data_IF_646236917190
#
_entry.id   IF_646236917190
#
_cell.length_a   1.000
_cell.length_b   1.000
_cell.length_c   1.000
_cell.angle_alpha   90.00
_cell.angle_beta   90.00
_cell.angle_gamma   90.00
#
_symmetry.space_group_name_H-M   'P 1'
#
loop_
_entity.id
_entity.type
_entity.pdbx_description
1 polymer ?
#
# COMPACT_ATOMS: atom_id res chain seq x y z
N UNK A 1 -57.72 58.28 -25.22
CA UNK A 1 -56.17 58.32 -24.68
C UNK A 1 -56.04 56.69 -24.36
N UNK A 2 -54.90 56.80 -25.25
CA UNK A 2 -53.84 55.19 -25.06
C UNK A 2 -52.78 55.26 -24.50
N UNK A 3 -52.48 54.87 -23.53
CA UNK A 3 -51.16 55.00 -22.74
C UNK A 3 -50.25 53.82 -22.99
N UNK A 4 -49.71 54.24 -23.34
CA UNK A 4 -48.52 53.11 -24.34
C UNK A 4 -47.48 53.17 -22.68
N UNK A 5 -47.54 51.28 -22.44
CA UNK A 5 -46.44 50.92 -21.77
C UNK A 5 -45.26 50.70 -22.25
N UNK A 6 -43.76 51.48 -21.63
CA UNK A 6 -42.90 51.19 -22.34
C UNK A 6 -42.13 49.82 -21.41
N UNK A 7 -42.14 48.77 -21.70
CA UNK A 7 -41.21 47.92 -21.19
C UNK A 7 -40.06 48.09 -21.16
N UNK A 8 -39.12 48.54 -20.26
CA UNK A 8 -37.48 48.60 -19.86
C UNK A 8 -37.07 47.08 -19.34
N UNK A 9 -36.56 46.50 -20.74
CA UNK A 9 -35.86 45.41 -20.46
C UNK A 9 -34.47 45.60 -19.90
N UNK A 10 -34.37 45.32 -18.60
CA UNK A 10 -33.13 45.57 -17.77
C UNK A 10 -32.33 44.66 -18.28
N UNK A 11 -31.40 44.20 -19.06
CA UNK A 11 -30.21 43.76 -19.40
C UNK A 11 -29.38 43.60 -17.81
N UNK A 12 -29.55 42.69 -17.10
CA UNK A 12 -28.47 42.00 -16.30
C UNK A 12 -27.46 41.31 -17.19
N UNK A 13 -26.08 42.00 -16.69
CA UNK A 13 -24.99 41.11 -17.63
C UNK A 13 -25.08 39.19 -16.62
N UNK A 14 -24.63 38.85 -17.50
CA UNK A 14 -24.60 37.36 -17.34
C UNK A 14 -22.85 37.45 -16.74
N UNK A 15 -22.67 37.84 -15.38
CA UNK A 15 -21.44 37.18 -15.05
C UNK A 15 -21.08 36.06 -15.27
N UNK A 16 -20.58 35.70 -16.16
CA UNK A 16 -20.06 34.07 -16.42
C UNK A 16 -19.16 34.38 -15.46
N UNK A 17 -19.25 33.83 -14.27
CA UNK A 17 -17.70 33.62 -13.09
C UNK A 17 -17.22 32.31 -13.75
N UNK A 18 -16.29 32.99 -14.59
CA UNK A 18 -15.06 31.76 -14.94
C UNK A 18 -14.40 31.24 -13.91
N UNK A 19 -15.57 30.19 -13.28
CA UNK A 19 -14.89 29.14 -12.34
C UNK A 19 -13.31 28.71 -13.07
N UNK A 20 -12.25 29.09 -11.79
CA UNK A 20 -11.04 29.06 -12.27
C UNK A 20 -10.87 27.86 -12.15
N UNK A 21 -9.91 27.79 -13.38
CA UNK A 21 -9.76 25.61 -13.83
C UNK A 21 -8.92 25.30 -12.50
N UNK A 22 -9.12 24.64 -11.66
CA UNK A 22 -8.22 24.03 -10.35
C UNK A 22 -6.79 23.94 -11.35
N UNK A 23 -5.67 24.41 -10.74
CA UNK A 23 -4.36 23.85 -11.36
C UNK A 23 -4.32 22.39 -11.34
N UNK A 24 -4.21 21.68 -12.61
CA UNK A 24 -3.54 20.10 -13.01
C UNK A 24 -2.71 19.89 -12.35
N UNK A 25 -2.90 19.26 -11.35
CA UNK A 25 -1.58 18.15 -10.62
C UNK A 25 -1.07 16.85 -11.42
N UNK A 26 0.25 16.97 -11.55
CA UNK A 26 0.29 15.53 -12.41
C UNK A 26 1.50 14.86 -11.48
N UNK A 27 1.52 13.88 -11.81
CA UNK A 27 2.40 12.98 -10.95
C UNK A 27 4.34 12.76 -12.21
N UNK A 28 5.19 12.50 -11.69
CA UNK A 28 6.49 12.42 -12.49
C UNK A 28 7.00 11.31 -12.02
N UNK A 29 7.71 10.19 -13.01
CA UNK A 29 8.39 9.44 -13.33
C UNK A 29 8.65 8.90 -11.70
N UNK A 30 9.49 9.91 -10.79
CA UNK A 30 9.41 9.75 -9.59
C UNK A 30 7.92 9.39 -8.49
N UNK A 31 7.00 9.42 -8.99
CA UNK A 31 5.98 9.77 -7.99
C UNK A 31 5.55 11.07 -7.41
N UNK A 32 6.24 11.52 -7.12
CA UNK A 32 6.20 12.94 -6.77
C UNK A 32 4.76 14.27 -7.71
N UNK A 33 4.20 14.42 -6.91
CA UNK A 33 3.29 15.37 -7.15
C UNK A 33 3.31 16.50 -7.72
N UNK A 34 3.10 17.11 -9.03
CA UNK A 34 3.50 18.23 -9.60
C UNK A 34 2.24 19.54 -9.40
N UNK A 35 2.27 20.83 -9.88
CA UNK A 35 1.12 21.36 -10.58
C UNK A 35 1.39 22.34 -11.72
N UNK A 36 0.79 22.28 -13.13
CA UNK A 36 1.19 22.94 -14.22
C UNK A 36 1.15 24.67 -13.84
N UNK A 37 1.62 25.33 -13.99
CA UNK A 37 1.95 26.74 -13.72
C UNK A 37 1.20 27.21 -15.21
N UNK A 38 0.74 28.64 -14.88
CA UNK A 38 0.01 29.11 -16.49
C UNK A 38 0.90 29.29 -17.56
N UNK A 39 2.61 29.70 -16.91
CA UNK A 39 3.09 29.57 -18.17
C UNK A 39 3.46 28.06 -18.59
N UNK A 40 3.39 26.96 -18.40
CA UNK A 40 3.56 25.89 -18.76
C UNK A 40 3.90 25.04 -17.94
N UNK A 41 4.92 25.53 -17.64
CA UNK A 41 6.23 25.03 -16.54
C UNK A 41 5.28 24.24 -15.45
N UNK A 42 6.34 23.75 -14.29
CA UNK A 42 5.80 22.68 -13.46
C UNK A 42 6.62 23.18 -12.08
N UNK A 43 5.68 23.17 -11.08
CA UNK A 43 6.25 23.25 -10.08
C UNK A 43 5.97 21.63 -8.90
N UNK A 44 6.98 21.70 -8.61
CA UNK A 44 6.69 20.27 -7.01
C UNK A 44 5.79 20.70 -6.15
N UNK A 45 4.62 20.19 -6.17
CA UNK A 45 3.59 20.30 -4.84
C UNK A 45 4.36 19.92 -3.45
N UNK A 46 4.76 20.85 -2.61
CA UNK A 46 5.05 20.57 -1.64
C UNK A 46 6.58 20.16 -1.45
N UNK A 47 7.57 21.40 -2.56
CA UNK A 47 9.04 21.74 -2.53
C UNK A 47 9.72 21.30 -1.47
N UNK A 48 9.21 22.38 -0.62
CA UNK A 48 9.68 22.27 0.96
C UNK A 48 9.73 21.57 1.69
N UNK A 49 9.08 19.95 1.75
CA UNK A 49 8.84 18.91 2.34
C UNK A 49 9.93 17.68 1.58
N UNK A 50 10.32 17.72 0.22
CA UNK A 50 11.37 17.04 -0.42
C UNK A 50 12.71 17.37 -0.26
N UNK A 51 12.92 18.85 0.27
CA UNK A 51 14.41 19.83 0.59
C UNK A 51 15.03 19.20 1.57
N UNK A 52 14.27 18.33 2.39
CA UNK A 52 15.06 17.74 3.26
C UNK A 52 15.74 16.38 3.22
N UNK A 53 15.34 16.04 1.76
CA UNK A 53 16.15 14.49 1.21
C UNK A 53 17.47 14.73 0.37
N UNK A 54 16.54 16.27 -0.53
CA UNK A 54 17.84 16.58 -2.12
C UNK A 54 17.17 18.28 -2.22
N UNK A 55 17.92 18.81 -3.17
CA UNK A 55 17.94 19.46 -3.74
C UNK A 55 16.75 19.77 -4.99
N UNK A 56 15.66 19.35 -4.51
CA UNK A 56 14.50 19.46 -5.86
C UNK A 56 14.98 20.04 -7.40
N UNK A 57 15.83 21.25 -7.23
CA UNK A 57 16.23 21.88 -8.87
C UNK A 57 16.77 20.93 -9.30
N UNK A 58 18.01 19.82 -8.92
CA UNK A 58 18.82 19.19 -9.24
C UNK A 58 18.24 17.83 -9.78
N UNK A 59 17.32 17.53 -9.60
CA UNK A 59 16.41 15.97 -9.55
C UNK A 59 16.20 16.60 -11.48
N UNK A 60 17.00 15.56 -12.05
CA UNK A 60 16.86 15.42 -13.57
C UNK A 60 14.85 14.87 -14.14
N UNK A 61 14.30 15.87 -15.11
CA UNK A 61 13.21 15.37 -15.37
C UNK A 61 11.95 15.46 -14.30
N UNK A 62 12.42 16.22 -13.31
CA UNK A 62 11.29 16.16 -12.13
C UNK A 62 9.96 16.62 -12.56
N UNK A 63 10.40 17.67 -13.43
CA UNK A 63 9.70 18.81 -13.88
C UNK A 63 8.71 18.30 -15.22
N UNK A 64 9.08 16.78 -15.63
CA UNK A 64 8.50 16.33 -16.56
C UNK A 64 7.40 15.36 -16.06
N UNK A 65 5.82 15.89 -16.26
CA UNK A 65 4.72 14.59 -16.07
C UNK A 65 5.17 13.30 -16.46
N UNK A 66 5.01 12.57 -16.33
CA UNK A 66 5.20 10.98 -16.65
C UNK A 66 3.81 9.94 -16.17
N UNK A 67 3.40 9.20 -17.02
CA UNK A 67 2.38 8.44 -17.01
C UNK A 67 3.00 7.31 -17.38
N UNK A 68 3.20 6.40 -16.27
CA UNK A 68 3.50 5.03 -16.69
C UNK A 68 2.62 3.84 -17.61
N UNK A 69 3.32 3.46 -18.86
CA UNK A 69 2.60 2.48 -19.22
C UNK A 69 3.58 0.86 -19.38
N UNK A 70 2.58 0.13 -19.23
CA UNK A 70 3.47 -1.23 -18.89
C UNK A 70 4.32 -1.72 -20.35
N UNK A 71 5.09 -1.94 -20.49
CA UNK A 71 5.65 -2.80 -21.03
C UNK A 71 5.68 -4.02 -21.79
N UNK A 72 6.44 -4.81 -20.74
CA UNK A 72 5.83 -6.56 -20.96
C UNK A 72 4.61 -6.86 -19.81
N UNK A 73 4.35 -6.24 -18.81
CA UNK A 73 2.76 -6.93 -17.73
C UNK A 73 1.41 -6.29 -19.01
N UNK A 74 1.09 -7.46 -19.72
CA UNK A 74 -0.10 -7.27 -20.28
C UNK A 74 -1.85 -7.68 -19.25
N UNK A 75 -2.52 -7.03 -20.07
CA UNK A 75 -3.77 -7.79 -18.99
C UNK A 75 -4.06 -8.88 -19.41
N UNK A 76 -3.68 -9.78 -20.43
CA UNK A 76 -4.32 -10.94 -20.52
C UNK A 76 -3.00 -11.86 -19.55
N UNK A 77 -2.15 -11.60 -18.84
CA UNK A 77 -1.44 -12.35 -18.07
C UNK A 77 -1.68 -11.92 -17.03
N UNK A 78 -2.48 -11.56 -16.28
CA UNK A 78 -3.45 -11.95 -15.04
C UNK A 78 -5.24 -11.35 -15.21
N UNK A 79 -5.82 -10.82 -16.15
CA UNK A 79 -7.30 -11.28 -16.13
C UNK A 79 -8.09 -13.05 -16.76
N UNK A 80 -9.27 -12.79 -15.83
CA UNK A 80 -9.46 -14.40 -16.23
C UNK A 80 -9.46 -15.46 -15.20
N UNK A 81 -8.72 -14.56 -13.90
CA UNK A 81 -8.36 -16.06 -12.80
C UNK A 81 -9.96 -15.75 -11.57
N UNK A 82 -10.29 -17.07 -11.35
CA UNK A 82 -11.22 -17.01 -10.75
C UNK A 82 -10.99 -16.73 -9.37
N UNK A 83 -12.44 -15.64 -9.03
CA UNK A 83 -12.32 -14.89 -7.68
C UNK A 83 -13.48 -15.19 -6.54
N UNK A 84 -13.33 -15.26 -5.81
CA UNK A 84 -14.45 -15.40 -4.66
C UNK A 84 -14.00 -13.85 -3.31
N UNK A 85 -15.24 -13.51 -3.03
CA UNK A 85 -15.04 -12.81 -1.83
C UNK A 85 -15.83 -13.67 -0.80
N UNK A 86 -15.13 -14.08 0.38
CA UNK A 86 -15.53 -14.26 1.56
C UNK A 86 -15.68 -13.75 2.71
N UNK A 87 -16.42 -13.31 3.42
CA UNK A 87 -16.49 -13.00 4.90
C UNK A 87 -16.13 -13.84 5.80
N UNK A 88 -14.99 -13.13 6.42
CA UNK A 88 -14.01 -14.04 7.36
C UNK A 88 -14.74 -13.58 9.00
N UNK A 89 -14.50 -12.51 8.76
CA UNK A 89 -14.97 -11.92 10.00
C UNK A 89 -16.00 -10.83 10.01
N UNK A 90 -16.75 -10.67 11.44
CA UNK A 90 -18.03 -9.99 11.51
C UNK A 90 -17.95 -9.06 12.47
N UNK A 91 -18.10 -8.04 12.93
CA UNK A 91 -18.18 -6.84 13.61
C UNK A 91 -19.14 -6.41 14.27
N UNK A 92 -19.51 -5.71 14.81
CA UNK A 92 -21.37 -4.68 14.94
C UNK A 92 -22.15 -4.39 13.85
N UNK A 93 -20.88 -3.75 13.33
CA UNK A 93 -21.66 -2.28 12.51
C UNK A 93 -20.94 -2.48 10.66
N UNK A 94 -19.85 -4.09 10.66
CA UNK A 94 -19.42 -3.95 9.42
C UNK A 94 -18.61 -5.50 9.24
N UNK A 95 -18.52 -6.13 8.39
CA UNK A 95 -18.19 -7.20 7.63
C UNK A 95 -16.67 -7.30 7.34
N UNK A 96 -15.60 -7.96 7.40
CA UNK A 96 -14.47 -7.89 6.76
C UNK A 96 -14.39 -8.96 5.55
N UNK A 97 -13.78 -8.72 4.58
CA UNK A 97 -13.83 -9.85 3.59
C UNK A 97 -12.51 -9.81 3.08
N UNK A 98 -12.24 -11.29 2.58
CA UNK A 98 -11.44 -11.99 2.24
C UNK A 98 -11.87 -11.98 0.53
N UNK A 99 -10.68 -11.41 -0.53
CA UNK A 99 -10.98 -12.04 -2.29
C UNK A 99 -9.56 -12.59 -2.16
N UNK A 100 -10.20 -14.00 -2.58
CA UNK A 100 -9.73 -15.07 -2.94
C UNK A 100 -9.42 -15.40 -4.65
N UNK A 101 -8.19 -15.03 -5.40
CA UNK A 101 -7.65 -15.11 -6.45
C UNK A 101 -7.23 -16.57 -6.84
N UNK A 102 -7.78 -17.50 -7.02
CA UNK A 102 -7.89 -18.89 -7.31
C UNK A 102 -6.89 -19.09 -8.44
N UNK A 103 -5.38 -20.00 -7.57
CA UNK A 103 -4.55 -20.87 -8.79
C UNK A 103 -5.51 -21.54 -9.24
N UNK A 104 -5.20 -22.04 -10.68
CA UNK A 104 -5.65 -23.38 -11.26
C UNK A 104 -4.51 -24.25 -11.12
N UNK A 105 -4.87 -25.66 -9.89
CA UNK A 105 -3.62 -26.53 -9.66
C UNK A 105 -4.34 -27.80 -9.22
N UNK A 106 -3.50 -28.47 -9.76
CA UNK A 106 -4.34 -30.08 -9.33
C UNK A 106 -4.08 -30.23 -7.49
N UNK A 107 -2.65 -29.82 -7.22
CA UNK A 107 -2.20 -30.50 -5.79
C UNK A 107 -2.80 -28.49 -5.57
N UNK A 108 -2.83 -28.84 -3.94
CA UNK A 108 -2.99 -27.32 -3.01
C UNK A 108 -2.17 -26.50 -3.27
N UNK A 109 -2.43 -25.37 -3.61
CA UNK A 109 -1.75 -24.52 -4.28
C UNK A 109 -0.96 -23.33 -2.88
N UNK A 110 0.65 -23.07 -3.19
CA UNK A 110 0.99 -21.81 -1.83
C UNK A 110 -0.29 -20.89 -2.14
N UNK A 111 -0.21 -19.86 -1.03
CA UNK A 111 -0.91 -18.76 -0.86
C UNK A 111 0.14 -17.48 -0.66
N UNK A 112 -0.60 -16.07 -1.27
CA UNK A 112 -0.08 -14.75 -0.19
C UNK A 112 -0.96 -13.98 0.17
N UNK A 113 -0.97 -13.97 1.00
CA UNK A 113 -1.49 -12.61 1.84
C UNK A 113 -1.50 -11.47 1.22
N UNK A 114 -2.14 -10.58 0.43
CA UNK A 114 -2.03 -8.83 0.29
C UNK A 114 -2.76 -8.12 1.04
N UNK A 115 -2.20 -7.53 1.90
CA UNK A 115 -2.51 -6.03 2.74
C UNK A 115 -2.87 -4.99 2.06
N UNK A 116 -3.97 -4.00 1.53
CA UNK A 116 -3.89 -2.76 1.23
C UNK A 116 -3.37 -1.40 2.37
N UNK A 117 -2.47 -0.50 1.27
CA UNK A 117 -2.10 0.93 2.21
C UNK A 117 -3.36 1.53 2.62
N UNK A 118 -2.89 2.80 2.58
CA UNK A 118 -4.01 3.83 3.11
C UNK A 118 -3.82 4.47 4.29
N UNK A 119 -2.87 4.36 5.08
CA UNK A 119 -2.72 4.79 6.64
C UNK A 119 -3.61 4.49 7.51
N UNK A 120 -3.95 3.15 7.29
CA UNK A 120 -5.38 2.73 8.22
C UNK A 120 -6.30 3.31 8.19
N UNK A 121 -6.56 4.24 7.47
CA UNK A 121 -7.95 5.03 7.48
C UNK A 121 -8.71 4.71 6.09
N UNK A 122 -8.12 4.03 5.54
CA UNK A 122 -8.55 3.73 3.58
C UNK A 122 -8.30 3.02 3.09
N UNK A 123 -8.55 2.22 2.06
CA UNK A 123 -8.36 1.25 0.93
C UNK A 123 -9.26 -0.07 1.03
N UNK A 124 -8.97 -0.40 0.41
CA UNK A 124 -9.93 -1.74 -0.08
C UNK A 124 -8.98 -2.94 -0.14
N UNK A 125 -9.65 -4.03 -0.36
CA UNK A 125 -8.77 -5.40 -1.18
C UNK A 125 -8.72 -5.87 -2.57
N UNK A 126 -9.40 -4.31 -3.22
CA UNK A 126 -9.31 -4.50 -4.53
C UNK A 126 -7.84 -3.49 -4.61
N UNK A 127 -6.76 -3.72 -3.94
CA UNK A 127 -5.57 -3.42 -4.21
C UNK A 127 -5.09 -4.41 -4.38
N UNK A 128 -3.66 -4.39 -5.01
CA UNK A 128 -2.79 -5.65 -5.29
C UNK A 128 -2.85 -7.02 -6.16
N UNK A 129 -4.62 -6.14 -7.20
CA UNK A 129 -5.45 -7.87 -7.57
C UNK A 129 -4.10 -7.62 -8.68
N UNK A 130 -3.62 -7.11 -9.54
CA UNK A 130 -3.12 -7.27 -10.68
C UNK A 130 -1.83 -8.38 -10.03
N UNK A 131 -0.86 -8.02 -9.11
CA UNK A 131 0.19 -8.94 -8.92
C UNK A 131 -0.68 -10.08 -8.73
N UNK A 132 -1.62 -10.24 -7.39
CA UNK A 132 -2.13 -11.37 -6.76
C UNK A 132 -2.70 -12.59 -8.01
N UNK A 133 -3.45 -12.08 -8.77
CA UNK A 133 -4.23 -12.71 -10.08
C UNK A 133 -3.04 -13.07 -11.52
N UNK A 134 -1.84 -11.93 -11.54
CA UNK A 134 -0.98 -12.59 -11.82
C UNK A 134 0.26 -14.29 -11.57
N UNK A 135 0.28 -14.02 -10.54
CA UNK A 135 0.53 -15.09 -9.52
C UNK A 135 -0.35 -16.21 -9.24
N UNK A 136 -1.47 -15.99 -9.50
CA UNK A 136 -2.23 -17.53 -9.24
C UNK A 136 -2.59 -17.57 -11.33
N UNK A 137 -2.35 -16.71 -12.17
CA UNK A 137 -2.26 -17.69 -13.33
C UNK A 137 -1.04 -17.93 -13.77
N UNK A 138 -0.14 -17.38 -13.56
CA UNK A 138 1.11 -17.17 -14.64
C UNK A 138 2.58 -18.98 -13.27
N UNK A 139 2.26 -18.57 -11.79
CA UNK A 139 2.85 -19.43 -11.34
C UNK A 139 2.14 -20.06 -10.03
N UNK A 140 0.63 -19.93 -10.08
CA UNK A 140 0.17 -21.87 -9.10
C UNK A 140 0.12 -21.33 -7.79
N UNK A 141 0.37 -19.69 -7.40
CA UNK A 141 0.34 -19.11 -6.44
C UNK A 141 -1.19 -18.61 -6.00
N UNK A 142 -2.17 -18.85 -5.24
CA UNK A 142 -3.51 -18.37 -5.30
C UNK A 142 -2.37 -16.97 -3.86
N UNK A 143 -3.93 -15.86 -4.37
CA UNK A 143 -3.84 -14.68 -3.80
C UNK A 143 -5.04 -14.60 -2.56
N UNK A 144 -4.71 -14.10 -1.57
CA UNK A 144 -5.77 -13.42 -0.75
C UNK A 144 -5.73 -12.41 -0.26
N UNK A 145 -6.54 -11.68 -0.96
CA UNK A 145 -6.71 -10.09 -0.24
C UNK A 145 -7.74 -9.90 0.58
N UNK A 146 -6.88 -9.01 1.74
CA UNK A 146 -7.59 -8.60 2.60
C UNK A 146 -8.15 -7.84 2.73
N UNK A 147 -9.33 -7.39 3.54
CA UNK A 147 -9.72 -5.84 4.27
C UNK A 147 -9.60 -5.83 5.69
N UNK A 148 -9.26 -5.21 6.45
CA UNK A 148 -9.24 -4.97 7.77
C UNK A 148 -9.86 -3.82 8.46
N UNK A 149 -10.11 -3.38 9.95
CA UNK A 149 -10.35 -2.46 10.18
C UNK A 149 -10.03 -1.70 10.28
N UNK A 150 -10.04 -0.10 10.04
CA UNK A 150 -9.68 1.24 9.22
C UNK A 150 -10.01 1.94 10.72
N UNK A 151 -9.55 2.83 10.72
CA UNK A 151 -9.63 4.13 11.51
C UNK A 151 -10.91 4.51 11.99
N UNK A 152 -11.37 5.03 11.04
CA UNK A 152 -12.67 5.92 11.03
C UNK A 152 -13.77 4.80 11.63
N UNK A 153 -13.65 3.64 12.16
CA UNK A 153 -15.10 2.75 12.19
C UNK A 153 -14.61 2.32 13.84
N UNK A 154 -15.76 2.42 14.37
CA UNK A 154 -15.89 2.67 16.00
C UNK A 154 -15.21 1.84 17.18
N UNK A 155 -14.68 0.94 16.43
CA UNK A 155 -13.30 -0.09 17.30
C UNK A 155 -11.99 -0.03 16.79
N UNK A 156 -11.93 0.51 16.27
CA UNK A 156 -10.66 0.88 15.38
C UNK A 156 -9.62 0.89 16.20
N UNK A 157 -8.48 0.42 16.43
CA UNK A 157 -7.26 0.46 16.58
C UNK A 157 -6.33 -0.55 16.54
N UNK A 158 -4.87 0.07 16.39
CA UNK A 158 -3.53 -0.76 15.37
C UNK A 158 -3.67 -1.97 16.26
N UNK A 159 -3.86 -2.65 17.07
CA UNK A 159 -4.64 -3.97 17.85
C UNK A 159 -5.55 -4.52 17.06
N UNK A 160 -6.45 -4.44 17.03
CA UNK A 160 -7.73 -4.43 16.15
C UNK A 160 -7.81 -4.88 14.81
N UNK A 161 -6.84 -3.98 14.06
CA UNK A 161 -6.67 -4.38 12.73
C UNK A 161 -5.38 -5.16 12.85
N UNK A 162 -4.36 -5.38 13.45
CA UNK A 162 -3.35 -6.68 13.77
C UNK A 162 -4.09 -8.07 13.93
N UNK A 163 -5.33 -7.99 14.93
CA UNK A 163 -5.85 -8.77 15.22
C UNK A 163 -6.78 -9.40 14.00
N UNK A 164 -7.64 -8.45 13.17
CA UNK A 164 -8.13 -8.95 11.56
C UNK A 164 -6.92 -9.95 11.07
N UNK A 165 -6.09 -9.07 10.79
CA UNK A 165 -5.03 -9.87 9.72
C UNK A 165 -4.86 -11.25 10.14
N UNK A 166 -4.84 -11.50 11.52
CA UNK A 166 -4.17 -12.77 12.18
C UNK A 166 -5.30 -13.80 11.94
N UNK A 167 -6.78 -13.30 12.20
CA UNK A 167 -7.79 -13.71 12.00
C UNK A 167 -8.15 -14.17 10.33
N UNK A 168 -7.33 -13.23 9.53
CA UNK A 168 -7.92 -14.12 8.31
C UNK A 168 -6.54 -14.74 7.66
N UNK A 169 -5.59 -14.72 8.10
CA UNK A 169 -4.53 -15.85 8.10
C UNK A 169 -5.57 -17.45 8.57
N UNK A 170 -5.74 -17.21 9.95
CA UNK A 170 -6.29 -18.86 10.54
C UNK A 170 -7.37 -19.04 9.88
N UNK A 171 -8.36 -18.35 9.24
CA UNK A 171 -9.73 -18.27 8.50
C UNK A 171 -9.15 -19.45 7.33
N UNK A 172 -8.43 -18.86 6.75
CA UNK A 172 -7.72 -19.06 5.44
C UNK A 172 -6.74 -20.62 5.46
N UNK A 173 -6.27 -20.79 6.88
CA UNK A 173 -5.43 -21.80 6.97
C UNK A 173 -6.46 -23.14 7.09
N UNK A 174 -7.54 -22.89 8.33
CA UNK A 174 -8.69 -23.67 8.67
C UNK A 174 -9.52 -24.07 8.14
N UNK A 175 -9.79 -23.65 6.67
CA UNK A 175 -10.61 -23.67 5.30
C UNK A 175 -9.72 -24.01 3.94
N UNK A 176 -8.76 -24.43 4.43
CA UNK A 176 -7.22 -25.04 3.48
C UNK A 176 -8.11 -25.90 2.55
N UNK A 177 -8.47 -26.67 2.78
CA UNK A 177 -9.34 -27.82 1.55
C UNK A 177 -10.17 -27.59 0.77
N UNK A 178 -11.11 -26.42 1.59
CA UNK A 178 -12.02 -25.92 0.69
C UNK A 178 -11.64 -24.60 -0.71
N UNK A 179 -10.52 -24.13 0.02
CA UNK A 179 -10.05 -23.17 -1.27
C UNK A 179 -8.62 -23.97 -1.99
N UNK A 180 -8.47 -25.12 -1.59
CA UNK A 180 -7.49 -25.75 -2.18
C UNK A 180 -6.16 -25.23 -1.93
N UNK A 181 -5.70 -24.75 -0.78
CA UNK A 181 -4.29 -24.39 -0.43
C UNK A 181 -3.39 -25.18 0.45
N UNK A 182 -2.28 -25.05 0.24
CA UNK A 182 -1.59 -25.74 1.32
C UNK A 182 -1.24 -24.86 1.97
N UNK A 183 -1.69 -24.68 3.42
CA UNK A 183 -1.75 -24.09 4.42
C UNK A 183 -0.20 -23.77 5.30
N UNK A 184 0.75 -24.55 5.05
CA UNK A 184 2.27 -24.39 5.17
C UNK A 184 3.05 -24.00 4.26
N UNK A 185 2.02 -23.20 3.04
CA UNK A 185 3.29 -22.43 1.87
C UNK A 185 2.69 -21.41 1.64
N UNK A 186 3.07 -20.22 2.84
CA UNK A 186 2.39 -18.81 1.85
C UNK A 186 3.43 -17.62 2.54
N UNK A 187 3.19 -16.44 2.22
CA UNK A 187 4.06 -15.36 2.54
C UNK A 187 3.00 -14.35 2.39
N UNK A 188 3.43 -12.74 3.22
CA UNK A 188 3.14 -11.88 3.20
C UNK A 188 3.33 -10.59 1.83
N UNK A 189 2.53 -10.25 1.89
CA UNK A 189 2.73 -8.40 0.60
C UNK A 189 1.58 -7.59 1.23
N UNK A 190 2.30 -6.07 1.33
CA UNK A 190 1.90 -5.01 1.89
C UNK A 190 1.95 -3.71 1.60
N UNK A 191 1.42 -2.65 1.46
CA UNK A 191 1.68 -1.42 1.10
C UNK A 191 1.78 -0.41 2.09
N UNK A 192 2.57 0.31 2.35
CA UNK A 192 2.35 1.70 3.72
C UNK A 192 2.15 0.75 5.00
N UNK A 193 0.81 1.22 5.31
CA UNK A 193 0.13 1.00 6.59
C UNK A 193 -0.07 -1.00 6.58
N UNK A 194 -0.36 -1.33 4.99
CA UNK A 194 -0.39 -2.70 4.63
C UNK A 194 0.96 -2.99 4.89
N UNK A 195 2.08 -2.85 4.49
CA UNK A 195 2.99 -3.14 4.87
C UNK A 195 3.73 -3.53 6.13
N UNK A 196 2.94 -2.39 7.18
CA UNK A 196 3.51 -2.43 8.69
C UNK A 196 2.55 -4.08 9.08
N UNK A 197 1.22 -4.38 8.62
CA UNK A 197 0.24 -5.01 9.49
C UNK A 197 1.07 -6.56 8.66
N UNK A 198 1.07 -6.84 7.57
CA UNK A 198 1.60 -7.43 6.62
C UNK A 198 2.94 -8.11 7.38
N UNK A 199 3.80 -7.11 7.73
CA UNK A 199 5.26 -7.23 8.31
C UNK A 199 4.95 -8.15 9.54
N UNK A 200 3.80 -7.53 10.75
CA UNK A 200 3.26 -7.60 12.30
C UNK A 200 2.76 -9.02 12.01
N UNK A 201 2.18 -9.76 10.90
CA UNK A 201 1.75 -11.03 10.56
C UNK A 201 3.20 -11.78 10.26
N UNK A 202 3.55 -11.39 9.50
CA UNK A 202 5.19 -12.45 8.68
C UNK A 202 5.79 -12.80 9.71
N UNK A 203 5.94 -11.55 11.16
CA UNK A 203 6.92 -12.18 11.68
C UNK A 203 6.25 -12.70 12.96
N UNK A 204 5.18 -12.94 13.42
CA UNK A 204 4.60 -13.28 14.02
C UNK A 204 3.74 -14.61 14.06
N UNK A 205 3.30 -14.89 12.43
CA UNK A 205 2.58 -16.55 12.28
C UNK A 205 3.36 -17.41 11.99
N UNK A 206 3.15 -18.30 13.09
CA UNK A 206 4.42 -19.50 12.53
C UNK A 206 4.21 -20.22 11.12
N UNK A 207 5.26 -20.47 10.62
CA UNK A 207 6.00 -21.04 9.49
C UNK A 207 5.97 -20.46 7.87
N UNK A 208 5.79 -19.14 8.18
CA UNK A 208 5.77 -17.73 6.76
C UNK A 208 7.18 -18.07 6.39
N UNK A 209 6.82 -17.94 5.15
CA UNK A 209 8.38 -18.08 3.99
C UNK A 209 8.59 -17.17 3.60
N UNK A 210 7.91 -16.11 3.10
CA UNK A 210 8.18 -14.78 2.80
C UNK A 210 7.65 -13.71 2.87
N UNK A 211 8.52 -12.35 3.17
CA UNK A 211 6.99 -11.24 3.37
C UNK A 211 8.13 -9.97 1.92
N UNK A 212 7.12 -9.30 1.55
CA UNK A 212 7.30 -8.32 0.52
C UNK A 212 6.47 -7.31 1.34
N UNK A 213 7.28 -6.17 1.55
CA UNK A 213 6.70 -4.75 2.19
C UNK A 213 7.16 -3.55 1.12
N UNK A 214 5.72 -2.94 0.22
CA UNK A 214 6.33 -1.78 -0.16
C UNK A 214 6.09 -0.56 1.12
N UNK A 215 6.92 0.30 1.10
CA UNK A 215 7.24 1.93 1.84
C UNK A 215 6.67 1.19 3.05
N UNK A 216 7.06 0.59 3.80
CA UNK A 216 6.21 0.32 4.76
C UNK A 216 6.95 0.75 6.27
N UNK A 217 5.87 1.01 7.24
CA UNK A 217 6.45 1.11 8.43
C UNK A 217 7.04 -0.27 9.36
N UNK A 218 7.75 0.34 10.14
CA UNK A 218 8.82 -1.08 10.89
C UNK A 218 8.72 -0.88 12.56
N UNK A 219 8.99 0.73 13.04
CA UNK A 219 9.37 0.96 14.14
C UNK A 219 7.81 1.90 14.01
N UNK A 220 7.01 1.33 15.00
CA UNK A 220 6.01 3.10 15.06
C UNK A 220 6.43 3.82 15.73
N UNK A 221 7.16 3.60 17.16
CA UNK A 221 7.69 4.92 17.69
C UNK A 221 8.92 5.63 17.25
N UNK A 222 9.19 5.65 16.24
CA UNK A 222 10.22 6.31 15.12
C UNK A 222 9.53 7.19 14.20
N UNK A 223 8.71 6.44 13.47
CA UNK A 223 7.72 7.08 12.21
C UNK A 223 7.23 8.32 12.76
N UNK A 224 7.43 8.79 11.53
CA UNK A 224 7.00 10.38 11.71
C UNK A 224 5.05 10.90 11.61
N UNK A 225 4.94 9.67 10.81
CA UNK A 225 3.84 9.65 10.33
C UNK A 225 2.73 8.86 11.61
N UNK A 226 3.37 8.58 12.70
CA UNK A 226 2.99 7.90 13.77
C UNK A 226 3.07 8.79 15.16
N UNK A 227 4.28 9.66 14.83
CA UNK A 227 4.55 10.55 16.23
C UNK A 227 4.52 12.04 16.08
N UNK A 228 4.42 12.63 14.75
CA UNK A 228 4.10 13.91 14.28
C UNK A 228 2.57 13.89 13.76
N UNK A 229 1.74 13.24 13.71
CA UNK A 229 0.12 13.18 13.65
C UNK A 229 -0.26 14.27 14.28
N UNK A 230 -1.04 15.47 14.15
CA UNK A 230 -2.07 16.22 14.56
C UNK A 230 -3.78 15.44 14.77
N UNK A 231 -3.67 14.28 13.84
CA UNK A 231 -4.83 13.85 13.62
C UNK A 231 -5.76 13.33 14.75
N UNK A 232 -6.85 13.52 15.63
CA UNK A 232 -7.10 13.02 16.71
C UNK A 232 -7.71 11.46 16.70
N UNK A 233 -8.30 11.53 15.11
CA UNK A 233 -8.27 9.49 14.73
C UNK A 233 -7.44 9.15 14.74
N UNK A 234 -6.09 9.21 13.77
CA UNK A 234 -5.18 8.43 13.91
C UNK A 234 -4.38 8.46 15.46
N UNK A 235 -4.56 9.38 16.14
CA UNK A 235 -3.92 9.59 17.82
C UNK A 235 -4.70 8.47 18.25
N UNK A 236 -5.97 8.11 18.25
CA UNK A 236 -6.69 7.26 19.03
C UNK A 236 -6.43 6.01 18.39
N UNK A 237 -6.45 5.84 17.39
CA UNK A 237 -5.98 4.31 16.32
C UNK A 237 -4.87 4.19 16.98
N UNK A 238 -3.95 4.33 17.25
CA UNK A 238 -2.52 4.11 17.89
C UNK A 238 -2.77 3.81 19.80
N UNK A 239 -3.89 4.10 20.13
CA UNK A 239 -4.25 4.26 21.94
C UNK A 239 -3.04 5.34 22.43
N UNK A 240 -3.52 6.66 22.04
CA UNK A 240 -2.90 7.49 22.46
C UNK A 240 -1.80 7.36 22.24
N UNK A 241 -0.92 7.25 21.33
CA UNK A 241 0.56 6.60 21.41
C UNK A 241 1.03 5.87 22.60
N UNK A 242 0.66 5.09 23.33
CA UNK A 242 1.15 4.75 24.32
C UNK A 242 2.53 3.87 24.25
N UNK A 243 3.41 3.73 24.61
CA UNK A 243 4.69 3.72 24.34
C UNK A 243 4.58 2.31 24.21
N UNK A 244 3.87 1.17 25.04
CA UNK A 244 3.85 -0.21 25.12
C UNK A 244 3.08 -0.82 24.17
N UNK A 245 1.88 0.40 23.67
CA UNK A 245 1.51 -0.44 22.34
C UNK A 245 2.40 -0.11 20.77
N UNK A 246 2.58 0.99 21.13
CA UNK A 246 3.46 1.17 19.60
C UNK A 246 4.71 0.23 19.64
N UNK A 247 5.39 0.07 20.70
CA UNK A 247 6.20 -1.19 20.62
C UNK A 247 6.39 -3.07 20.49
N UNK A 248 4.91 -3.13 20.67
CA UNK A 248 4.29 -4.47 20.64
C UNK A 248 3.70 -4.58 19.34
N UNK A 249 2.97 -2.71 18.74
CA UNK A 249 3.26 -3.19 17.05
C UNK A 249 3.85 -3.05 16.56
N UNK A 250 5.21 -2.60 16.85
CA UNK A 250 6.27 -2.40 15.32
C UNK A 250 6.89 -3.63 15.04
N UNK A 251 6.93 -4.36 13.59
CA UNK A 251 7.61 -5.55 13.35
C UNK A 251 8.85 -5.86 13.36
N UNK A 252 9.63 -4.30 13.55
CA UNK A 252 10.98 -4.57 14.01
C UNK A 252 11.13 -5.03 15.52
N UNK A 253 10.22 -5.33 16.56
CA UNK A 253 10.18 -5.74 17.58
C UNK A 253 9.84 -7.19 18.28
N UNK A 254 9.22 -8.00 16.47
CA UNK A 254 8.56 -8.90 16.67
C UNK A 254 9.46 -9.50 15.78
N UNK A 255 10.60 -9.68 15.65
CA UNK A 255 11.56 -10.58 14.23
C UNK A 255 11.96 -11.52 15.30
N UNK A 256 11.42 -13.50 14.55
CA UNK A 256 11.63 -14.45 15.68
C UNK A 256 12.86 -14.47 15.29
N UNK A 257 13.45 -15.14 16.44
CA UNK A 257 14.41 -15.57 16.99
C UNK A 257 15.58 -16.64 16.17
N UNK A 258 14.76 -17.51 15.54
CA UNK A 258 14.61 -18.19 14.27
C UNK A 258 13.65 -18.35 13.47
N UNK A 259 14.07 -19.01 12.12
CA UNK A 259 13.28 -19.10 11.17
C UNK A 259 12.53 -17.66 10.64
N UNK A 260 13.38 -17.29 10.67
CA UNK A 260 13.03 -15.14 10.19
C UNK A 260 12.99 -15.47 8.22
N UNK A 261 11.66 -15.24 8.49
CA UNK A 261 10.97 -15.30 6.77
C UNK A 261 11.74 -14.61 5.89
N UNK A 262 12.42 -15.34 5.08
CA UNK A 262 12.67 -14.65 3.69
C UNK A 262 11.90 -13.31 3.27
N UNK A 263 12.99 -11.61 3.13
CA UNK A 263 11.82 -10.40 2.93
C UNK A 263 12.70 -9.99 1.90
N UNK A 264 11.74 -9.17 1.42
CA UNK A 264 11.84 -7.84 0.01
C UNK A 264 11.39 -6.38 0.62
N UNK A 265 12.31 -5.86 0.94
CA UNK A 265 11.64 -4.45 1.15
C UNK A 265 11.98 -3.16 0.18
N UNK A 266 10.87 -2.29 0.03
CA UNK A 266 11.18 -1.60 -1.33
C UNK A 266 10.59 -0.02 -0.45
N UNK A 267 11.85 0.70 -0.87
CA UNK A 267 11.49 2.42 -0.81
C UNK A 267 12.26 3.36 -1.38
N UNK A 268 11.44 4.46 -1.55
CA UNK A 268 12.15 5.47 -2.43
C UNK A 268 12.60 6.56 -1.35
N UNK A 269 13.92 7.13 -2.15
CA UNK A 269 14.28 7.79 -0.75
C UNK A 269 14.22 9.42 -0.86
N UNK A 270 13.40 9.70 -0.88
CA UNK A 270 12.33 10.86 -1.20
C UNK A 270 11.07 10.57 -0.39
N UNK A 271 10.84 9.74 -0.36
CA UNK A 271 9.80 9.18 0.76
C UNK A 271 9.33 10.00 2.02
N UNK A 272 8.55 10.66 1.95
CA UNK A 272 7.93 12.17 3.04
C UNK A 272 6.84 11.53 4.06
N UNK A 273 6.10 10.76 3.19
CA UNK A 273 5.22 10.14 4.06
C UNK A 273 5.66 8.76 5.23
N UNK A 274 6.41 7.88 4.80
CA UNK A 274 7.27 7.19 5.28
C UNK A 274 8.29 6.93 4.65
N UNK A 275 9.08 7.69 5.68
CA UNK A 275 10.93 7.43 5.57
C UNK A 275 11.12 6.48 4.97
N UNK A 276 12.45 6.43 4.28
CA UNK A 276 13.19 4.82 3.95
C UNK A 276 13.79 4.30 4.60
N UNK A 277 14.40 5.13 5.71
CA UNK A 277 15.22 4.58 6.96
C UNK A 277 14.24 3.81 7.98
N UNK A 278 12.96 3.73 7.67
CA UNK A 278 12.00 2.55 7.77
C UNK A 278 12.83 1.42 7.39
N UNK A 279 12.93 1.47 6.16
CA UNK A 279 13.14 0.04 5.51
C UNK A 279 14.20 -0.59 5.50
N UNK A 280 15.25 0.78 6.03
CA UNK A 280 16.57 0.49 6.46
C UNK A 280 17.32 -0.20 7.14
N UNK A 281 16.50 0.73 8.37
CA UNK A 281 16.06 0.04 9.81
C UNK A 281 15.65 -1.43 10.08
N UNK A 282 14.57 -1.77 8.93
CA UNK A 282 14.07 -3.49 9.44
C UNK A 282 14.97 -4.26 8.61
N UNK A 283 15.54 -3.56 7.44
CA UNK A 283 16.42 -5.07 6.85
C UNK A 283 17.43 -5.06 7.86
N UNK A 284 18.35 -4.17 8.76
CA UNK A 284 19.04 -4.07 9.35
C UNK A 284 19.03 -5.27 10.36
N UNK A 285 18.13 -4.97 11.13
CA UNK A 285 17.45 -5.85 12.65
C UNK A 285 17.14 -7.30 11.79
N UNK A 286 16.18 -7.76 10.25
CA UNK A 286 16.27 -9.09 9.83
C UNK A 286 17.68 -9.32 9.81
N UNK A 287 18.61 -8.97 9.44
CA UNK A 287 20.10 -9.30 8.45
C UNK A 287 20.54 -9.93 10.22
N UNK A 288 20.57 -9.10 10.97
CA UNK A 288 21.14 -9.06 12.41
C UNK A 288 20.62 -10.88 13.24
N UNK A 289 19.37 -10.84 13.14
CA UNK A 289 18.62 -12.36 13.29
C UNK A 289 19.14 -13.33 12.45
N UNK A 290 19.43 -13.23 11.25
CA UNK A 290 20.49 -14.27 10.25
C UNK A 290 18.88 -14.75 9.55
N UNK A 291 18.11 -13.92 8.96
CA UNK A 291 17.36 -13.48 8.12
C UNK A 291 17.56 -13.28 6.55
N UNK A 292 17.41 -13.87 5.18
CA UNK A 292 17.50 -13.04 4.11
C UNK A 292 17.09 -12.03 3.93
N UNK A 293 17.37 -10.87 3.37
CA UNK A 293 16.35 -9.39 3.20
C UNK A 293 17.16 -8.85 2.17
N UNK A 294 16.00 -8.48 0.90
CA UNK A 294 16.53 -7.84 -0.19
C UNK A 294 16.13 -6.47 0.22
N UNK A 295 17.25 -5.30 -0.20
CA UNK A 295 16.48 -4.07 0.18
C UNK A 295 16.72 -3.09 -1.15
N UNK A 296 15.83 -2.99 -2.04
CA UNK A 296 15.42 -1.88 -2.79
C UNK A 296 15.51 -0.70 -2.79
N UNK A 297 16.51 0.23 -2.88
CA UNK A 297 16.30 1.53 -2.78
C UNK A 297 16.36 2.27 -4.52
N UNK A 298 15.20 3.11 -4.38
CA UNK A 298 14.84 3.77 -5.40
C UNK A 298 15.02 5.45 -4.94
N UNK A 299 16.58 5.75 -5.35
CA UNK A 299 17.01 7.06 -5.41
C UNK A 299 16.01 8.23 -6.18
N UNK A 300 15.75 9.26 -5.62
CA UNK A 300 14.93 10.43 -5.70
C UNK A 300 13.11 9.59 -5.94
N UNK A 301 12.98 8.75 -6.22
CA UNK A 301 11.51 8.22 -5.61
C UNK A 301 10.49 8.26 -4.32
N UNK A 302 9.09 8.72 -4.74
CA UNK A 302 8.42 9.58 -3.35
C UNK A 302 7.82 7.93 -2.70
N UNK A 303 6.74 7.90 -2.05
CA UNK A 303 6.27 6.78 -1.29
C UNK A 303 5.42 6.29 -2.44
N UNK A 304 5.11 6.49 -3.63
CA UNK A 304 4.45 5.65 -4.61
C UNK A 304 5.51 5.04 -5.89
N UNK A 305 6.78 4.93 -5.42
CA UNK A 305 7.69 3.88 -6.15
C UNK A 305 7.37 2.93 -6.70
N UNK A 306 6.39 1.96 -6.26
CA UNK A 306 5.54 0.92 -6.57
C UNK A 306 4.28 1.24 -7.48
N UNK A 307 4.15 2.52 -7.47
CA UNK A 307 2.71 2.92 -7.95
C UNK A 307 3.10 2.63 -9.42
N UNK A 308 1.75 2.95 -10.36
CA UNK A 308 0.98 3.20 -11.91
C UNK A 308 1.79 4.30 -12.01
N UNK A 309 2.15 5.67 -11.20
CA UNK A 309 2.77 7.15 -11.78
C UNK A 309 3.85 6.79 -11.85
N UNK A 310 5.08 5.13 -11.44
CA UNK A 310 6.46 5.12 -11.28
C UNK A 310 6.48 4.22 -12.69
N UNK A 311 7.46 4.70 -13.05
CA UNK A 311 8.36 3.78 -14.11
C UNK A 311 9.21 2.61 -13.58
N UNK A 312 8.87 2.73 -12.19
CA UNK A 312 9.94 1.01 -11.32
C UNK A 312 8.73 0.62 -11.40
N UNK A 313 7.80 0.38 -11.30
CA UNK A 313 6.32 -0.53 -11.03
C UNK A 313 6.63 -1.51 -11.76
N UNK A 314 6.90 -1.37 -12.87
CA UNK A 314 6.74 -2.92 -13.39
C UNK A 314 8.09 -3.97 -13.48
N UNK A 315 9.37 -2.98 -12.68
CA UNK A 315 10.60 -3.98 -12.88
C UNK A 315 9.98 -4.20 -11.27
N UNK A 316 9.48 -3.49 -9.80
CA UNK A 316 9.21 -4.19 -8.58
C UNK A 316 8.20 -4.99 -8.99
N UNK A 317 6.98 -4.92 -9.47
CA UNK A 317 6.44 -6.40 -9.73
C UNK A 317 6.85 -7.57 -10.41
N UNK A 318 7.76 -7.95 -11.16
CA UNK A 318 8.46 -8.79 -11.52
C UNK A 318 9.17 -9.61 -10.58
N UNK A 319 10.16 -8.35 -9.85
CA UNK A 319 11.16 -8.84 -8.52
C UNK A 319 10.35 -9.72 -7.44
N UNK A 320 9.17 -9.09 -7.45
CA UNK A 320 8.20 -9.63 -6.43
C UNK A 320 8.04 -10.70 -6.85
N UNK A 321 7.31 -11.14 -7.65
CA UNK A 321 7.06 -12.29 -8.51
C UNK A 321 7.96 -12.92 -8.14
N UNK A 322 9.37 -12.84 -8.62
CA UNK A 322 10.30 -13.65 -8.64
C UNK A 322 10.59 -14.12 -7.24
N UNK A 323 11.07 -13.19 -6.30
CA UNK A 323 10.94 -13.62 -5.08
C UNK A 323 10.23 -14.30 -3.78
N UNK A 324 8.68 -13.53 -4.23
CA UNK A 324 7.45 -14.76 -4.13
C UNK A 324 7.58 -16.29 -4.48
N UNK A 325 7.36 -16.41 -5.46
CA UNK A 325 8.01 -17.77 -6.15
C UNK A 325 9.10 -18.60 -5.58
N UNK A 326 10.10 -17.69 -5.27
CA UNK A 326 11.10 -18.48 -5.12
C UNK A 326 11.38 -18.65 -3.77
N UNK A 327 10.61 -18.05 -2.92
CA UNK A 327 10.70 -18.26 -1.43
C UNK A 327 9.61 -18.74 -0.75
N UNK A 328 8.32 -19.22 -1.49
CA UNK A 328 7.05 -19.96 -1.05
C UNK A 328 6.79 -21.21 -1.90
N UNK A 329 7.31 -22.29 -0.79
CA UNK A 329 7.35 -23.82 -2.00
C UNK A 329 7.24 -24.41 -0.70
#
# INVERSE_FOLDING_TARGET
>A
MKLKLIFCLCMLPLLCLAQEAQPQQFSNRYGMKMMRNDDGSYALLYAKKYAKFIDVNTIPDVMVPYTYQADRLKSKDYKGVTTKDIVYKKHKDYELILTVDFAETEKPAPFVVYIHGGGWARGNNGSSRSLSQYLAKQKGITGVRVSYTLAPQSDATVKVSIQDILDAVKYVQEHAAELNINPDCFGFLGTSAGAHLAAVAAMTVPGTKAFVGYSGIYDLEKAAITMKTKDPQRIAYFCDREPKVLREASPINLIPKKNVPASMLVCGTCDVTVECEQSEMFASALKKRGGVCDLLKYEYYDHNVSSKTSDKMEEIFFKSVDFLTNHIK
#
